data_IF_945345140068
#
_entry.id   IF_945345140068
#
_cell.length_a   1.000
_cell.length_b   1.000
_cell.length_c   1.000
_cell.angle_alpha   90.00
_cell.angle_beta   90.00
_cell.angle_gamma   90.00
#
_symmetry.space_group_name_H-M   'P 1'
#
loop_
_entity.id
_entity.type
_entity.pdbx_description
1 polymer ?
#
# COMPACT_ATOMS: atom_id res chain seq x y z
N UNK A 1 -5.72 14.23 -24.47
CA UNK A 1 -5.03 12.90 -23.42
C UNK A 1 -5.23 14.25 -22.10
N UNK A 2 -6.33 14.63 -21.40
CA UNK A 2 -5.79 14.78 -20.44
C UNK A 2 -5.49 14.89 -18.90
N UNK A 3 -4.43 15.04 -18.40
CA UNK A 3 -3.68 14.55 -17.10
C UNK A 3 -5.31 14.42 -16.68
N UNK A 4 -5.22 12.95 -15.18
CA UNK A 4 -7.06 12.58 -14.59
C UNK A 4 -6.58 13.92 -13.50
N UNK A 5 -7.58 15.52 -14.20
CA UNK A 5 -7.67 16.14 -13.04
C UNK A 5 -7.86 15.78 -12.10
N UNK A 6 -6.91 16.12 -11.00
CA UNK A 6 -7.16 15.48 -9.13
C UNK A 6 -8.27 16.19 -8.34
N UNK A 7 -9.58 16.71 -9.02
CA UNK A 7 -10.74 17.72 -8.23
C UNK A 7 -11.92 17.05 -7.82
N UNK A 8 -12.60 15.89 -8.57
CA UNK A 8 -13.39 15.26 -8.39
C UNK A 8 -14.07 13.77 -8.32
N UNK A 9 -12.98 13.34 -7.42
CA UNK A 9 -13.05 11.79 -6.58
C UNK A 9 -13.15 12.09 -5.08
N UNK A 10 -14.19 11.81 -4.37
CA UNK A 10 -14.38 11.97 -3.03
C UNK A 10 -13.01 12.09 -2.19
N UNK A 11 -12.67 12.59 -1.20
CA UNK A 11 -11.70 12.79 -0.12
C UNK A 11 -10.80 12.28 0.37
N UNK A 12 -10.59 10.67 -0.04
CA UNK A 12 -9.63 9.48 0.52
C UNK A 12 -8.55 10.18 -0.10
N UNK A 13 -7.37 10.20 0.64
CA UNK A 13 -6.06 10.15 0.25
C UNK A 13 -5.21 9.18 -0.29
N UNK A 14 -5.99 8.08 -0.64
CA UNK A 14 -4.68 7.11 -0.52
C UNK A 14 -6.10 6.24 -1.58
N UNK A 15 -5.55 5.36 -2.86
CA UNK A 15 -6.18 4.68 -3.69
C UNK A 15 -5.95 3.14 -3.82
N UNK A 16 -6.47 2.28 -4.04
CA UNK A 16 -6.33 1.04 -4.76
C UNK A 16 -5.64 0.68 -5.64
N UNK A 17 -4.48 0.09 -5.28
CA UNK A 17 -3.29 -0.14 -6.05
C UNK A 17 -1.82 0.53 -6.23
N UNK A 18 -2.19 1.90 -4.67
CA UNK A 18 -1.29 2.30 -4.73
C UNK A 18 -0.02 2.05 -3.64
N UNK A 19 1.07 2.54 -4.02
CA UNK A 19 2.18 1.66 -2.79
C UNK A 19 2.78 2.77 -1.93
N UNK A 20 2.70 2.45 -0.32
CA UNK A 20 2.71 3.39 1.03
C UNK A 20 3.83 2.59 1.59
N UNK A 21 4.66 3.03 2.43
CA UNK A 21 4.92 2.80 3.16
C UNK A 21 4.66 2.89 4.94
N UNK A 22 4.51 1.52 5.90
CA UNK A 22 4.46 1.63 7.13
C UNK A 22 5.08 2.66 7.73
N UNK A 23 4.76 3.69 8.15
CA UNK A 23 5.20 4.21 9.53
C UNK A 23 4.75 3.61 11.11
N UNK A 24 5.45 3.21 11.65
CA UNK A 24 4.66 2.51 12.68
C UNK A 24 4.92 3.72 13.98
N UNK A 25 5.13 5.07 13.74
CA UNK A 25 4.88 5.95 14.91
C UNK A 25 4.60 5.59 16.37
N UNK A 26 3.48 5.64 16.80
CA UNK A 26 2.46 5.08 17.52
C UNK A 26 1.32 3.90 17.59
N UNK A 27 2.18 3.15 16.22
CA UNK A 27 0.52 1.98 16.26
C UNK A 27 1.45 0.66 16.82
N UNK A 28 1.28 0.01 17.99
CA UNK A 28 1.86 -0.82 18.17
C UNK A 28 1.81 -2.39 17.45
N UNK A 29 0.70 -2.69 16.41
CA UNK A 29 0.69 -3.52 15.61
C UNK A 29 1.61 -3.24 14.42
N UNK A 30 2.40 -2.17 14.31
CA UNK A 30 3.13 -1.83 13.12
C UNK A 30 4.58 -2.26 13.71
N UNK A 31 4.83 -2.13 14.83
CA UNK A 31 6.19 -1.79 15.46
C UNK A 31 7.13 -3.07 15.49
N UNK A 32 8.43 -2.60 14.77
CA UNK A 32 9.34 -3.33 14.03
C UNK A 32 9.23 -3.35 12.57
N UNK A 33 8.13 -2.43 11.78
CA UNK A 33 8.08 -2.50 10.51
C UNK A 33 8.04 -1.18 9.85
N UNK A 34 9.00 -0.68 9.80
CA UNK A 34 9.24 0.38 10.27
C UNK A 34 10.21 0.52 8.77
N UNK A 35 9.41 1.35 7.91
CA UNK A 35 9.78 1.21 6.20
C UNK A 35 9.56 0.04 5.55
N UNK A 36 8.53 -0.95 6.25
CA UNK A 36 8.07 -1.88 5.14
C UNK A 36 7.06 -1.29 3.70
N UNK A 37 7.17 -1.52 2.75
CA UNK A 37 6.08 -0.99 1.75
C UNK A 37 5.06 -2.18 1.73
N UNK A 38 4.02 -1.82 0.82
CA UNK A 38 3.26 -2.64 0.50
C UNK A 38 1.90 -1.95 -0.71
N UNK A 39 0.79 -2.70 -1.02
CA UNK A 39 0.02 -2.42 -2.00
C UNK A 39 -0.80 -1.72 -1.29
N UNK A 40 -1.82 -1.00 -1.49
CA UNK A 40 -3.11 -0.69 -0.87
C UNK A 40 -4.25 -1.79 -1.81
N UNK A 41 -4.57 -2.58 -0.88
CA UNK A 41 -5.97 -3.33 -1.54
C UNK A 41 -7.28 -2.91 -0.88
N UNK A 42 -6.79 -2.12 -0.24
CA UNK A 42 -8.88 -1.77 0.51
C UNK A 42 -8.41 -0.29 1.24
N UNK A 43 -9.07 0.68 1.04
CA UNK A 43 -9.19 2.11 1.44
C UNK A 43 -10.63 2.23 2.37
N UNK A 44 -10.47 2.23 3.44
CA UNK A 44 -11.70 2.40 4.29
C UNK A 44 -11.30 3.88 4.70
N UNK A 45 -12.55 4.40 5.30
CA UNK A 45 -12.74 6.11 6.06
C UNK A 45 -11.66 6.49 6.48
N UNK A 46 -10.91 6.07 7.22
CA UNK A 46 -9.91 6.40 8.17
C UNK A 46 -8.59 5.40 8.22
N UNK A 47 -8.83 4.55 7.52
CA UNK A 47 -7.81 3.19 7.57
C UNK A 47 -7.67 2.36 6.05
N UNK A 48 -6.34 1.77 5.60
CA UNK A 48 -6.12 1.10 4.33
C UNK A 48 -5.85 0.09 5.40
N UNK A 49 -5.85 -0.64 3.90
CA UNK A 49 -5.26 -2.26 4.15
C UNK A 49 -4.35 -2.27 3.13
N UNK A 50 -3.16 -2.67 3.58
CA UNK A 50 -1.64 -2.75 3.08
C UNK A 50 -1.35 -4.21 2.42
N UNK A 51 -1.55 -4.50 1.56
CA UNK A 51 -0.77 -5.74 1.63
C UNK A 51 0.70 -6.01 0.89
N UNK A 52 1.36 -6.26 2.27
CA UNK A 52 2.96 -6.14 2.06
C UNK A 52 2.99 -7.95 1.70
N UNK A 53 4.43 -7.95 0.83
CA UNK A 53 5.02 -9.18 0.60
C UNK A 53 4.93 -10.32 1.61
N UNK A 54 4.67 -10.17 3.03
CA UNK A 54 4.45 -10.79 4.07
C UNK A 54 2.72 -10.95 4.61
N UNK A 55 2.52 -10.61 4.38
CA UNK A 55 0.81 -10.57 4.72
C UNK A 55 0.34 -8.66 4.21
N UNK A 56 -1.18 -9.16 4.88
CA UNK A 56 -2.22 -7.62 5.04
C UNK A 56 -2.06 -6.96 6.11
N UNK A 57 -1.83 -5.74 6.41
CA UNK A 57 -2.14 -5.07 7.30
C UNK A 57 -3.09 -4.20 7.07
N UNK A 58 -4.01 -3.93 8.21
CA UNK A 58 -4.78 -2.44 8.03
C UNK A 58 -3.92 -1.37 9.16
N UNK A 59 -3.50 -0.23 8.83
CA UNK A 59 -3.44 0.93 9.64
C UNK A 59 -4.19 2.20 8.60
N UNK A 60 -4.14 3.22 9.92
CA UNK A 60 -4.83 4.07 9.31
C UNK A 60 -4.02 5.15 8.80
N UNK A 61 -4.49 5.71 7.85
CA UNK A 61 -3.98 6.92 6.77
C UNK A 61 -2.94 7.85 7.83
N UNK A 62 -2.50 8.12 8.64
CA UNK A 62 -2.07 9.14 9.59
C UNK A 62 -0.46 8.38 10.20
N UNK A 63 -0.57 6.90 9.47
CA UNK A 63 0.33 5.81 9.84
C UNK A 63 0.88 5.46 8.70
N UNK A 64 0.04 5.97 7.33
CA UNK A 64 0.89 5.80 6.57
C UNK A 64 1.64 6.76 5.67
N UNK A 65 2.52 6.41 4.75
CA UNK A 65 3.00 7.42 4.05
C UNK A 65 3.34 6.76 2.59
N UNK A 66 2.05 7.57 1.71
CA UNK A 66 2.28 7.08 -0.03
C UNK A 66 3.70 7.63 0.07
N UNK A 67 4.46 6.39 -0.83
CA UNK A 67 4.80 7.12 -1.96
C UNK A 67 4.23 7.36 -3.39
N UNK A 68 5.19 8.69 -3.81
CA UNK A 68 4.86 9.36 -4.62
C UNK A 68 5.97 8.78 -5.77
N UNK A 69 5.18 7.64 -6.31
CA UNK A 69 6.10 6.95 -6.70
C UNK A 69 5.31 7.24 -8.37
N UNK A 70 6.09 7.30 -9.62
CA UNK A 70 5.42 6.90 -10.96
C UNK A 70 4.79 5.93 -11.47
N UNK A 71 3.84 6.17 -11.94
CA UNK A 71 3.05 4.84 -12.58
C UNK A 71 3.39 3.37 -12.84
N UNK A 72 4.87 3.43 -13.27
CA UNK A 72 5.32 2.35 -13.54
C UNK A 72 6.30 1.72 -12.89
N UNK A 73 6.83 2.45 -11.49
CA UNK A 73 7.30 2.11 -10.48
C UNK A 73 6.64 1.15 -9.22
N UNK A 74 5.28 2.17 -9.24
CA UNK A 74 4.15 1.71 -8.72
C UNK A 74 3.32 -0.34 -9.60
N UNK A 75 3.31 0.00 -10.54
CA UNK A 75 3.53 -1.39 -11.18
C UNK A 75 4.70 -2.51 -11.66
N UNK A 76 5.75 -2.26 -11.34
CA UNK A 76 6.54 -3.06 -11.33
C UNK A 76 6.79 -3.10 -9.75
N UNK A 77 6.41 -2.50 -8.76
CA UNK A 77 6.36 -2.83 -6.97
C UNK A 77 5.63 -3.85 -6.87
N UNK A 78 4.09 -3.45 -7.42
CA UNK A 78 2.94 -4.50 -7.57
C UNK A 78 2.98 -5.85 -7.82
N UNK A 79 3.77 -6.22 -8.67
CA UNK A 79 4.55 -7.32 -9.83
C UNK A 79 5.59 -7.62 -8.48
N UNK A 80 6.66 -7.30 -7.94
CA UNK A 80 7.07 -7.74 -6.64
C UNK A 80 6.44 -8.34 -5.80
N UNK A 81 5.27 -8.08 -5.25
CA UNK A 81 4.57 -8.18 -4.24
C UNK A 81 4.11 -9.59 -4.88
N UNK A 82 2.94 -9.68 -5.75
CA UNK A 82 2.41 -10.59 -6.47
C UNK A 82 3.40 -12.24 -7.01
N UNK A 83 4.81 -11.18 -7.42
CA UNK A 83 5.89 -12.15 -7.36
C UNK A 83 5.87 -13.24 -6.45
N UNK A 84 6.17 -12.90 -5.11
CA UNK A 84 6.78 -12.88 -3.70
C UNK A 84 5.42 -14.46 -3.32
N UNK A 85 4.28 -13.87 -3.25
CA UNK A 85 3.08 -15.03 -3.77
C UNK A 85 3.43 -16.24 -4.35
N UNK A 86 3.62 -15.96 -5.60
CA UNK A 86 4.08 -17.19 -6.24
C UNK A 86 5.49 -18.07 -5.92
N UNK A 87 6.13 -17.93 -5.38
CA UNK A 87 7.69 -18.12 -4.43
C UNK A 87 7.21 -19.07 -3.39
N UNK A 88 6.35 -17.81 -2.46
CA UNK A 88 6.06 -18.40 -1.08
C UNK A 88 5.00 -19.74 -0.55
N UNK A 89 3.98 -19.96 -1.88
CA UNK A 89 3.56 -21.19 -1.97
C UNK A 89 4.04 -22.86 -2.47
N UNK A 90 4.39 -23.54 -1.38
CA UNK A 90 4.96 -24.94 -1.80
C UNK A 90 3.74 -25.33 -2.55
N UNK A 91 3.97 -25.83 -3.61
CA UNK A 91 2.73 -26.56 -4.15
C UNK A 91 2.72 -27.90 -3.14
N UNK A 92 1.16 -27.77 -3.13
CA UNK A 92 0.55 -28.89 -2.41
C UNK A 92 0.15 -30.10 -3.25
#
# INVERSE_FOLDING_TARGET
>A
MLPCDRSWCNSDPYRVGEICTLQPKDNPDLRGKSGYWGVVTHVGEYSCTIKCWDGDYTAKVEHLKLLELLEEDCRFMQQLCDGTEKLVRPAV
#
